data_IF_932048831008
#
_entry.id   IF_932048831008
#
_cell.length_a   1.000
_cell.length_b   1.000
_cell.length_c   1.000
_cell.angle_alpha   90.00
_cell.angle_beta   90.00
_cell.angle_gamma   90.00
#
_symmetry.space_group_name_H-M   'P 1'
#
loop_
_entity.id
_entity.type
_entity.pdbx_description
1 polymer ?
#
# COMPACT_ATOMS: atom_id res chain seq x y z
N UNK A 1 12.61 10.80 4.57
CA UNK A 1 11.95 9.77 5.19
C UNK A 1 12.63 9.23 6.44
N UNK A 2 12.39 9.14 7.68
CA UNK A 2 13.14 8.19 8.86
C UNK A 2 13.04 6.76 8.42
N UNK A 3 14.03 6.14 8.66
CA UNK A 3 13.81 4.39 8.23
C UNK A 3 13.06 3.68 9.23
N UNK A 4 13.11 4.38 10.25
CA UNK A 4 11.96 3.44 11.45
C UNK A 4 10.19 3.68 10.60
N UNK A 5 10.04 4.70 10.18
CA UNK A 5 8.67 5.18 9.59
C UNK A 5 8.59 4.66 8.22
N UNK A 6 9.58 3.85 7.54
CA UNK A 6 10.20 3.43 6.45
C UNK A 6 9.91 1.76 6.74
N UNK A 7 10.27 1.54 7.53
CA UNK A 7 9.98 0.22 7.90
C UNK A 7 8.73 -0.49 8.32
N UNK A 8 7.94 0.48 9.51
CA UNK A 8 6.75 0.41 9.53
C UNK A 8 5.74 0.29 8.52
N UNK A 9 5.76 1.56 7.48
CA UNK A 9 4.57 1.08 6.08
C UNK A 9 4.89 0.48 5.46
N UNK A 10 6.59 -0.26 5.57
CA UNK A 10 6.63 -1.68 4.50
C UNK A 10 5.95 -2.58 5.28
N UNK A 11 6.38 -2.65 6.45
CA UNK A 11 5.52 -3.66 7.51
C UNK A 11 4.26 -3.85 7.17
N UNK A 12 3.42 -2.73 6.93
CA UNK A 12 2.07 -2.69 6.94
C UNK A 12 1.66 -3.46 5.98
N UNK A 13 2.29 -3.08 4.69
CA UNK A 13 1.32 -2.75 3.02
C UNK A 13 2.02 -4.02 2.74
N UNK A 14 2.97 -5.00 3.32
CA UNK A 14 3.25 -6.00 2.95
C UNK A 14 2.30 -7.36 3.55
N UNK A 15 2.63 -7.26 4.82
CA UNK A 15 1.40 -7.80 5.55
C UNK A 15 0.21 -7.93 4.88
N UNK A 16 -0.60 -6.58 4.40
CA UNK A 16 -1.38 -6.52 3.95
C UNK A 16 -2.50 -7.51 2.59
N UNK A 17 -0.47 -6.91 2.04
CA UNK A 17 -0.49 -7.97 0.72
C UNK A 17 -0.20 -9.64 0.62
N UNK A 18 0.41 -9.84 1.83
CA UNK A 18 0.03 -11.20 1.88
C UNK A 18 -1.47 -12.17 2.18
N UNK A 19 -1.63 -10.70 3.05
CA UNK A 19 -2.94 -11.54 3.80
C UNK A 19 -4.00 -11.55 2.24
N UNK A 20 -4.21 -10.44 1.62
CA UNK A 20 -4.86 -9.99 0.66
C UNK A 20 -4.52 -11.43 -0.67
N UNK A 21 -3.65 -11.65 -0.84
CA UNK A 21 -2.98 -12.81 -1.83
C UNK A 21 -3.45 -13.97 -1.35
N UNK A 22 -3.44 -14.65 -0.05
CA UNK A 22 -3.84 -15.60 0.61
C UNK A 22 -5.35 -15.88 -0.20
N UNK A 23 -6.09 -14.76 0.72
CA UNK A 23 -7.51 -14.77 0.31
C UNK A 23 -7.74 -15.06 -1.45
N UNK A 24 -6.93 -14.82 -2.18
CA UNK A 24 -7.38 -14.54 -3.39
C UNK A 24 -7.33 -15.93 -4.01
N UNK A 25 -8.13 -16.22 -5.27
CA UNK A 25 -7.49 -17.60 -5.97
C UNK A 25 -6.29 -17.93 -6.33
N UNK A 26 -5.97 -16.60 -7.30
CA UNK A 26 -4.32 -16.97 -7.91
C UNK A 26 -3.50 -16.54 -6.50
N UNK A 27 -3.28 -16.20 -5.51
CA UNK A 27 -2.39 -16.38 -4.46
C UNK A 27 -1.11 -15.55 -4.79
N UNK A 28 -0.99 -14.38 -5.63
CA UNK A 28 -0.03 -13.54 -6.31
C UNK A 28 0.19 -12.53 -5.61
N UNK A 29 1.77 -12.20 -5.45
CA UNK A 29 1.87 -10.44 -5.00
C UNK A 29 3.16 -10.27 -5.45
N UNK A 30 3.48 -9.13 -5.38
CA UNK A 30 4.86 -8.50 -6.69
C UNK A 30 5.06 -7.45 -5.94
N UNK A 31 6.33 -7.20 -5.90
CA UNK A 31 6.99 -6.01 -4.92
C UNK A 31 8.14 -5.60 -6.42
N UNK A 32 7.92 -4.29 -6.39
CA UNK A 32 8.54 -3.73 -7.51
C UNK A 32 9.69 -2.35 -7.16
N UNK A 33 10.64 -1.70 -7.29
CA UNK A 33 11.37 -0.43 -6.63
C UNK A 33 11.69 -0.21 -7.85
N UNK A 34 11.31 1.15 -8.57
CA UNK A 34 11.34 1.42 -9.75
C UNK A 34 12.25 3.28 -9.44
N UNK A 35 13.64 2.94 -10.26
CA UNK A 35 14.24 4.41 -10.01
C UNK A 35 13.89 5.72 -11.12
N UNK A 36 13.02 6.37 -11.12
CA UNK A 36 13.24 7.17 -11.87
C UNK A 36 14.21 8.71 -11.85
N UNK A 37 14.30 9.41 -13.00
CA UNK A 37 15.00 10.50 -12.96
C UNK A 37 14.93 11.36 -11.55
N UNK A 38 13.41 11.61 -11.15
CA UNK A 38 12.97 12.48 -10.24
C UNK A 38 11.87 11.93 -9.24
N UNK A 39 12.16 10.59 -8.85
CA UNK A 39 11.37 10.19 -8.04
C UNK A 39 11.93 8.31 -8.28
N UNK A 40 11.49 7.87 -6.71
CA UNK A 40 11.86 6.50 -6.81
C UNK A 40 10.73 5.84 -6.60
N UNK A 41 9.76 4.60 -7.13
CA UNK A 41 8.31 4.19 -6.43
C UNK A 41 8.89 2.88 -5.80
N UNK A 42 8.55 2.50 -4.76
CA UNK A 42 7.93 1.20 -4.31
C UNK A 42 6.53 0.90 -4.95
N UNK A 43 6.26 -0.27 -5.65
CA UNK A 43 4.87 -0.94 -5.71
C UNK A 43 5.03 -2.52 -5.19
N UNK A 44 3.88 -2.70 -4.42
CA UNK A 44 3.14 -3.53 -3.88
C UNK A 44 2.03 -3.93 -4.10
N UNK A 45 2.07 -5.23 -5.06
CA UNK A 45 0.57 -5.37 -5.61
C UNK A 45 0.16 -6.71 -5.22
N UNK A 46 -0.74 -7.12 -5.13
CA UNK A 46 -1.11 -8.86 -4.57
C UNK A 46 -2.68 -9.15 -5.36
N UNK A 47 -3.02 -9.76 -5.59
CA UNK A 47 -4.53 -10.49 -6.45
C UNK A 47 -5.15 -10.46 -4.94
N UNK A 48 -6.29 -10.68 -5.65
CA UNK A 48 -7.25 -10.10 -4.73
C UNK A 48 -8.44 -10.94 -4.58
N UNK A 49 -9.41 -11.16 -4.17
CA UNK A 49 -10.95 -11.69 -3.72
C UNK A 49 -11.76 -11.31 -5.01
N UNK A 50 -11.58 -11.13 -5.73
CA UNK A 50 -12.71 -10.37 -6.33
C UNK A 50 -14.18 -9.93 -6.22
N UNK A 51 -13.96 -8.83 -5.83
CA UNK A 51 -15.33 -7.70 -5.18
C UNK A 51 -14.97 -6.48 -5.50
N UNK A 52 -16.27 -5.21 -5.92
CA UNK A 52 -16.16 -4.14 -5.94
C UNK A 52 -16.21 -3.34 -4.84
N UNK A 53 -15.12 -2.48 -4.89
CA UNK A 53 -14.40 -1.80 -3.49
C UNK A 53 -13.48 -0.88 -3.82
N UNK A 54 -14.06 0.52 -3.41
CA UNK A 54 -13.76 1.99 -4.11
C UNK A 54 -12.21 2.29 -3.04
N UNK A 55 -11.31 2.56 -3.72
CA UNK A 55 -9.79 2.67 -3.13
C UNK A 55 -10.19 3.89 -1.89
N UNK A 56 -11.12 5.04 -1.57
CA UNK A 56 -11.00 5.38 -0.65
C UNK A 56 -11.86 5.11 0.84
N UNK A 57 -12.47 3.74 0.42
CA UNK A 57 -12.99 2.76 1.67
C UNK A 57 -12.01 2.31 2.45
N UNK A 58 -10.67 1.77 1.78
CA UNK A 58 -10.00 0.95 2.64
C UNK A 58 -9.56 1.96 3.62
N UNK A 59 -9.69 3.21 3.53
CA UNK A 59 -8.69 4.01 4.76
C UNK A 59 -9.77 4.53 5.57
N UNK A 60 -10.83 4.35 5.09
CA UNK A 60 -11.86 4.21 6.69
C UNK A 60 -11.58 3.59 7.63
N UNK A 61 -11.58 4.31 9.34
CA UNK A 61 -11.42 3.07 10.03
C UNK A 61 -12.03 2.25 10.75
N UNK A 62 -11.79 1.09 11.05
CA UNK A 62 -12.80 -0.08 10.66
C UNK A 62 -13.21 -0.70 9.55
N UNK A 63 -12.41 -0.08 8.30
CA UNK A 63 -12.91 -0.79 7.24
C UNK A 63 -12.07 -1.79 7.07
N UNK A 64 -12.57 -3.52 6.56
CA UNK A 64 -11.17 -4.37 6.37
C UNK A 64 -12.05 -5.70 5.35
N UNK A 65 -11.60 -6.46 4.54
CA UNK A 65 -12.24 -7.15 4.10
C UNK A 65 -11.77 -8.61 4.98
N UNK A 66 -10.98 -8.54 6.07
CA UNK A 66 -10.44 -9.55 6.72
C UNK A 66 -10.77 -9.12 8.95
N UNK A 67 -11.45 -8.29 8.42
CA UNK A 67 -11.84 -7.74 9.75
C UNK A 67 -11.30 -6.02 10.32
N UNK A 68 -10.97 -5.24 11.14
CA UNK A 68 -11.54 -4.22 11.45
C UNK A 68 -9.63 -3.81 11.48
N UNK A 69 -8.77 -4.34 12.13
CA UNK A 69 -7.49 -4.43 12.53
C UNK A 69 -6.25 -3.96 11.11
N UNK A 70 -7.16 -4.79 9.70
CA UNK A 70 -6.75 -4.50 8.63
C UNK A 70 -6.49 -2.78 8.21
N UNK A 71 -7.97 -2.44 8.35
CA UNK A 71 -8.21 -0.84 8.26
C UNK A 71 -7.65 -0.38 8.58
N UNK A 72 -7.21 -0.50 10.30
CA UNK A 72 -6.37 0.30 10.96
C UNK A 72 -5.39 0.35 10.53
N UNK A 73 -4.60 -0.62 10.74
CA UNK A 73 -2.96 -0.63 9.90
C UNK A 73 -2.80 0.57 8.52
N UNK A 74 -3.99 0.31 7.45
CA UNK A 74 -3.73 1.42 6.23
C UNK A 74 -4.35 2.62 6.84
N UNK A 75 -5.04 3.29 8.05
CA UNK A 75 -4.98 4.26 8.10
C UNK A 75 -3.49 4.74 9.24
N UNK A 76 -2.82 3.87 9.60
CA UNK A 76 -1.73 4.05 10.16
C UNK A 76 -0.46 4.81 8.87
N UNK A 77 -0.65 3.75 8.47
CA UNK A 77 0.09 4.15 6.85
C UNK A 77 -0.12 5.72 6.46
N UNK A 78 -1.38 6.14 6.42
CA UNK A 78 -1.70 7.26 5.97
C UNK A 78 -0.85 8.28 6.83
N UNK A 79 -0.98 7.85 8.26
CA UNK A 79 -0.71 9.12 9.63
C UNK A 79 0.48 9.32 9.01
N UNK A 80 1.87 8.15 9.15
CA UNK A 80 2.68 8.17 9.20
C UNK A 80 3.23 8.88 8.37
N UNK A 81 2.60 8.42 6.52
CA UNK A 81 3.17 9.16 5.61
C UNK A 81 2.70 10.90 5.64
N UNK A 82 1.87 11.34 6.27
CA UNK A 82 1.36 12.50 6.32
C UNK A 82 2.21 13.78 7.01
N UNK A 83 3.53 12.86 7.74
CA UNK A 83 4.43 13.27 8.16
C UNK A 83 5.27 14.18 6.87
N UNK A 84 5.17 13.91 5.82
CA UNK A 84 6.70 13.58 5.10
C UNK A 84 5.79 14.34 3.65
N UNK A 85 6.24 15.72 3.20
CA UNK A 85 5.94 16.16 1.96
C UNK A 85 5.99 15.38 0.68
N UNK A 86 7.40 14.58 1.18
CA UNK A 86 8.25 14.33 -0.26
C UNK A 86 7.50 12.68 -0.92
N UNK A 87 7.05 12.24 0.19
CA UNK A 87 6.11 10.94 0.10
C UNK A 87 4.97 10.95 -0.07
N UNK A 88 4.01 10.36 -1.44
CA UNK A 88 2.90 9.96 -1.62
C UNK A 88 2.50 8.38 -1.54
N UNK A 89 1.55 7.92 -1.18
CA UNK A 89 0.74 6.42 -1.23
C UNK A 89 -0.15 6.87 -2.27
N UNK A 90 -0.18 6.06 -3.30
CA UNK A 90 -1.51 5.98 -3.96
C UNK A 90 -1.65 4.23 -4.24
N UNK A 91 -2.69 4.67 -4.62
CA UNK A 91 -3.90 2.73 -4.21
C UNK A 91 -4.20 2.76 -5.86
N UNK A 92 -4.46 1.96 -6.25
CA UNK A 92 -5.21 1.51 -7.57
C UNK A 92 -5.53 -0.03 -7.32
N UNK A 93 -6.93 -0.01 -7.49
CA UNK A 93 -7.26 -1.93 -6.97
C UNK A 93 -9.01 -1.84 -8.39
N UNK A 94 -8.78 -2.91 -9.41
CA UNK A 94 -9.93 -3.41 -10.04
C UNK A 94 -9.75 -5.11 -9.05
N UNK A 95 -10.67 -5.43 -9.80
CA UNK A 95 -11.53 -6.81 -9.49
C UNK A 95 -10.86 -7.72 -9.16
N UNK A 96 -9.30 -8.00 -9.72
CA UNK A 96 -8.50 -8.72 -9.55
C UNK A 96 -7.14 -8.73 -9.14
N UNK A 97 -6.80 -7.15 -8.56
CA UNK A 97 -5.49 -6.66 -8.08
C UNK A 97 -5.58 -5.72 -7.39
N UNK A 98 -5.09 -5.23 -6.12
CA UNK A 98 -5.00 -4.67 -5.19
C UNK A 98 -3.58 -3.82 -5.33
N UNK A 99 -3.23 -2.63 -5.83
CA UNK A 99 -1.67 -2.41 -5.76
C UNK A 99 -1.88 -1.20 -5.16
N UNK A 100 -0.44 -0.93 -4.85
CA UNK A 100 -0.14 0.29 -3.35
C UNK A 100 1.29 0.95 -4.12
N UNK A 101 1.28 2.24 -4.39
CA UNK A 101 2.57 2.62 -4.97
C UNK A 101 2.75 3.71 -3.90
N UNK A 102 4.69 4.01 -3.58
CA UNK A 102 4.73 4.69 -2.79
C UNK A 102 5.70 5.17 -3.21
N UNK A 103 5.68 6.92 -3.42
CA UNK A 103 6.41 7.58 -4.50
C UNK A 103 7.12 8.61 -3.47
N UNK A 104 8.97 8.25 -4.02
CA UNK A 104 9.53 9.25 -3.11
C UNK A 104 9.84 10.09 -3.99
N UNK A 105 10.15 11.56 -3.62
CA UNK A 105 10.37 12.89 -4.87
C UNK A 105 12.18 12.61 -4.61
N UNK A 106 12.34 12.78 -5.27
CA UNK A 106 14.17 12.87 -5.46
C UNK A 106 14.34 14.62 -5.45
N UNK A 107 15.52 14.55 -4.44
CA UNK A 107 16.30 16.05 -4.72
C UNK A 107 17.35 15.70 -6.09
N UNK A 108 17.29 16.73 -7.35
CA UNK A 108 17.94 16.34 -8.80
C UNK A 108 18.78 17.75 -8.85
N UNK A 109 19.84 17.74 -8.01
CA UNK A 109 20.69 19.42 -8.18
C UNK A 109 21.48 19.09 -10.12
#
# INVERSE_FOLDING_TARGET
>A
MELLDLVRVMSILLNNAVEGALESYRKQMEVAVIKLESEILIIIQNSRKNRSIKPEEIFNIGYSTKGINRGIGLNNVKEILEKYDDVILETEIDEERFKQIIRFKRNII
#
